data_IF_647445424693
#
_entry.id   IF_647445424693
#
_cell.length_a   1.000
_cell.length_b   1.000
_cell.length_c   1.000
_cell.angle_alpha   90.00
_cell.angle_beta   90.00
_cell.angle_gamma   90.00
#
_symmetry.space_group_name_H-M   'P 1'
#
loop_
_entity.id
_entity.type
_entity.pdbx_description
1 polymer ?
#
# COMPACT_ATOMS: atom_id res chain seq x y z
N UNK A 1 -13.19 6.85 19.85
CA UNK A 1 -11.92 6.17 19.58
C UNK A 1 -11.13 6.14 20.57
N UNK A 2 -9.95 5.00 20.82
CA UNK A 2 -9.31 4.86 21.63
C UNK A 2 -7.73 5.08 20.91
N UNK A 3 -6.91 5.35 21.59
CA UNK A 3 -5.42 5.55 21.42
C UNK A 3 -4.60 4.63 20.64
N UNK A 4 -3.95 4.41 20.18
CA UNK A 4 -2.98 3.70 19.27
C UNK A 4 -2.18 3.01 20.89
N UNK A 5 -1.59 1.60 21.02
CA UNK A 5 -0.95 1.46 21.93
C UNK A 5 0.46 0.81 21.44
N UNK A 6 0.82 1.02 20.19
CA UNK A 6 1.91 0.20 19.68
C UNK A 6 2.75 1.78 18.95
N UNK A 7 3.89 2.31 20.03
CA UNK A 7 4.78 3.29 19.81
C UNK A 7 4.98 3.67 18.47
N UNK A 8 5.35 2.75 17.32
CA UNK A 8 5.59 3.01 15.73
C UNK A 8 4.54 3.35 15.30
N UNK A 9 3.20 2.74 15.94
CA UNK A 9 2.17 3.17 15.18
C UNK A 9 2.01 5.24 15.50
N UNK A 10 2.16 5.48 16.51
CA UNK A 10 2.23 7.28 17.10
C UNK A 10 2.78 7.89 16.59
N UNK A 11 4.03 7.31 16.19
CA UNK A 11 5.30 7.90 15.75
C UNK A 11 4.64 8.65 13.98
N UNK A 12 4.37 7.57 13.08
CA UNK A 12 3.38 7.15 12.23
C UNK A 12 2.50 8.24 12.00
N UNK A 13 1.66 8.74 12.98
CA UNK A 13 0.87 9.41 13.46
C UNK A 13 -0.47 8.99 12.83
N UNK A 14 -0.71 7.14 13.16
CA UNK A 14 -1.44 6.73 13.42
C UNK A 14 -2.01 6.51 15.06
N UNK A 15 -2.40 8.01 15.45
CA UNK A 15 -2.40 7.78 16.93
C UNK A 15 -3.98 7.59 17.79
N UNK A 16 -5.16 6.98 16.56
CA UNK A 16 -6.51 6.38 17.00
C UNK A 16 -6.39 5.61 16.00
N UNK A 17 -7.56 4.18 17.20
CA UNK A 17 -8.27 3.37 16.28
C UNK A 17 -9.64 3.99 16.16
N UNK A 18 -10.81 3.29 15.22
CA UNK A 18 -11.97 3.86 15.15
C UNK A 18 -13.01 3.58 16.38
N UNK A 19 -12.64 2.00 16.82
CA UNK A 19 -13.34 1.16 18.08
C UNK A 19 -12.35 2.21 19.47
N UNK A 20 -13.43 2.26 20.57
CA UNK A 20 -12.88 2.14 21.98
C UNK A 20 -12.89 0.98 22.46
N UNK A 21 -13.28 -0.40 21.79
CA UNK A 21 -13.26 -1.72 22.28
C UNK A 21 -12.06 -2.60 22.11
N UNK A 22 -11.69 -3.17 22.75
CA UNK A 22 -10.11 -3.94 23.04
C UNK A 22 -10.61 -4.86 22.17
N UNK A 23 -9.33 -4.79 21.13
CA UNK A 23 -8.97 -5.84 20.51
C UNK A 23 -9.28 -7.74 20.62
N UNK A 24 -9.28 -8.50 19.67
CA UNK A 24 -10.09 -9.33 19.56
C UNK A 24 -8.86 -10.49 19.13
N UNK A 25 -7.43 -9.61 19.46
CA UNK A 25 -6.16 -10.26 19.40
C UNK A 25 -6.18 -11.32 17.82
N UNK A 26 -5.88 -12.68 18.19
CA UNK A 26 -5.53 -13.47 17.47
C UNK A 26 -4.28 -13.53 15.93
N UNK A 27 -4.34 -13.92 15.34
CA UNK A 27 -3.34 -14.15 13.80
C UNK A 27 -3.86 -14.56 12.85
N UNK A 28 -3.40 -13.48 11.91
CA UNK A 28 -4.17 -13.36 10.35
C UNK A 28 -3.16 -14.51 9.55
N UNK A 29 -3.87 -14.50 8.19
CA UNK A 29 -2.90 -15.56 7.12
C UNK A 29 -2.40 -16.51 7.82
N UNK A 30 -2.52 -17.21 8.68
CA UNK A 30 -2.22 -18.64 9.14
C UNK A 30 -1.87 -20.08 7.72
N UNK A 31 -3.10 -19.35 7.16
CA UNK A 31 -3.27 -20.37 5.83
C UNK A 31 -3.74 -19.38 4.63
N UNK A 32 -2.91 -19.48 3.69
CA UNK A 32 -3.68 -18.70 1.85
C UNK A 32 -4.94 -18.44 2.01
N UNK A 33 -6.20 -19.58 2.47
CA UNK A 33 -7.19 -19.75 2.78
C UNK A 33 -8.03 -18.83 4.09
N UNK A 34 -7.00 -18.33 4.74
CA UNK A 34 -7.45 -16.92 5.43
C UNK A 34 -7.61 -15.75 5.16
N UNK A 35 -7.31 -15.30 3.87
CA UNK A 35 -7.59 -13.87 3.15
C UNK A 35 -7.44 -14.27 1.41
N UNK A 36 -8.73 -13.73 1.52
CA UNK A 36 -9.72 -14.14 -0.09
C UNK A 36 -9.55 -12.73 -0.39
N UNK A 37 -9.34 -12.44 -1.46
CA UNK A 37 -8.99 -11.36 -2.11
C UNK A 37 -10.06 -11.04 -3.48
N UNK A 38 -11.06 -10.80 -3.50
CA UNK A 38 -12.22 -10.81 -5.15
C UNK A 38 -11.90 -9.34 -5.41
N UNK A 39 -11.61 -9.62 -6.68
CA UNK A 39 -11.77 -7.90 -7.55
C UNK A 39 -13.06 -7.98 -7.87
N UNK A 40 -13.63 -6.34 -7.68
CA UNK A 40 -15.26 -6.46 -8.03
C UNK A 40 -14.74 -5.44 -9.51
N UNK A 41 -14.81 -5.97 -10.72
CA UNK A 41 -14.48 -5.36 -11.40
C UNK A 41 -15.59 -4.20 -11.94
N UNK A 42 -14.90 -2.84 -12.95
CA UNK A 42 -15.89 -1.98 -13.69
C UNK A 42 -16.85 -3.04 -14.62
N UNK A 43 -17.95 -1.93 -15.00
CA UNK A 43 -18.81 -2.77 -16.44
C UNK A 43 -17.70 -3.01 -17.61
N UNK A 44 -17.92 -4.16 -18.35
CA UNK A 44 -16.71 -4.53 -19.34
C UNK A 44 -17.83 -4.22 -20.44
N UNK A 45 -17.03 -2.79 -21.35
CA UNK A 45 -19.05 -2.21 -22.41
C UNK A 45 -18.66 -2.89 -23.24
N UNK A 46 -17.95 -4.31 -23.88
CA UNK A 46 -17.94 -4.57 -25.09
C UNK A 46 -18.19 -5.82 -24.40
N UNK A 47 -18.84 -6.47 -25.50
CA UNK A 47 -19.01 -8.00 -25.97
C UNK A 47 -18.11 -9.03 -26.56
N UNK A 48 -17.38 -7.91 -27.48
CA UNK A 48 -16.86 -8.77 -28.81
C UNK A 48 -15.64 -8.10 -28.41
N UNK A 49 -14.59 -8.83 -29.40
CA UNK A 49 -13.44 -8.66 -29.57
C UNK A 49 -12.15 -9.47 -29.24
N UNK A 50 -11.08 -9.20 -29.68
CA UNK A 50 -9.71 -9.65 -29.78
C UNK A 50 -9.27 -10.17 -28.26
N UNK A 51 -9.67 -9.29 -26.91
CA UNK A 51 -9.38 -9.62 -26.10
C UNK A 51 -10.19 -10.84 -24.83
N UNK A 52 -10.21 -11.96 -25.00
CA UNK A 52 -10.41 -12.65 -23.72
C UNK A 52 -10.68 -12.06 -22.69
N UNK A 53 -11.59 -11.79 -22.29
CA UNK A 53 -11.52 -11.66 -20.54
C UNK A 53 -11.79 -13.12 -19.56
N UNK A 54 -11.15 -13.17 -18.56
CA UNK A 54 -10.92 -14.31 -17.73
C UNK A 54 -11.14 -13.91 -16.27
N UNK A 55 -11.24 -14.73 -15.60
CA UNK A 55 -11.70 -14.99 -14.45
C UNK A 55 -10.34 -15.32 -13.87
N UNK A 56 -9.19 -14.99 -13.38
CA UNK A 56 -8.39 -15.77 -12.76
C UNK A 56 -7.86 -15.81 -11.43
N UNK A 57 -8.36 -16.81 -10.72
CA UNK A 57 -8.15 -17.42 -9.42
C UNK A 57 -6.88 -18.05 -8.87
N UNK A 58 -6.34 -17.80 -7.57
CA UNK A 58 -5.09 -17.75 -7.94
C UNK A 58 -4.43 -18.04 -6.10
N UNK A 59 -3.97 -19.49 -5.63
CA UNK A 59 -4.00 -19.77 -4.41
C UNK A 59 -2.45 -19.15 -3.93
N UNK A 60 -1.80 -19.09 -2.88
CA UNK A 60 -0.23 -18.51 -2.70
C UNK A 60 0.61 -18.42 -4.41
N UNK A 61 0.29 -17.59 -5.17
CA UNK A 61 0.79 -17.07 -6.36
C UNK A 61 1.08 -15.77 -6.64
N UNK A 62 2.31 -15.20 -6.75
CA UNK A 62 2.68 -13.56 -6.97
C UNK A 62 2.17 -13.71 -8.77
N UNK A 63 1.61 -12.74 -8.74
CA UNK A 63 0.67 -12.42 -10.33
C UNK A 63 1.56 -12.52 -11.58
N UNK A 64 3.07 -11.88 -11.48
CA UNK A 64 3.67 -11.81 -12.46
C UNK A 64 4.30 -13.22 -12.82
N UNK A 65 4.79 -14.41 -11.66
CA UNK A 65 4.79 -15.39 -12.35
C UNK A 65 3.60 -16.86 -12.57
N UNK A 66 2.18 -15.81 -12.50
CA UNK A 66 0.87 -16.96 -12.85
C UNK A 66 0.92 -16.69 -14.02
N UNK A 67 0.61 -15.02 -14.62
CA UNK A 67 1.49 -14.40 -15.61
C UNK A 67 1.82 -15.46 -16.63
N UNK A 68 3.78 -15.22 -16.38
CA UNK A 68 4.49 -16.03 -17.44
C UNK A 68 4.32 -17.77 -17.33
N UNK A 69 3.68 -18.44 -16.04
CA UNK A 69 3.24 -19.91 -16.31
C UNK A 69 1.74 -19.65 -17.47
N UNK A 70 0.84 -19.33 -17.27
CA UNK A 70 -0.10 -19.02 -18.08
C UNK A 70 0.32 -18.81 -19.60
N UNK A 71 0.96 -17.99 -20.14
CA UNK A 71 1.75 -17.24 -21.14
C UNK A 71 2.56 -18.33 -21.65
N UNK A 72 3.47 -19.15 -20.80
CA UNK A 72 3.71 -20.46 -21.40
C UNK A 72 2.98 -21.51 -21.55
N UNK A 73 2.00 -21.77 -21.07
CA UNK A 73 1.10 -22.64 -21.47
C UNK A 73 -0.07 -22.33 -22.45
N UNK A 74 -0.49 -20.90 -23.28
CA UNK A 74 -0.76 -20.87 -24.29
C UNK A 74 0.05 -20.97 -25.80
N UNK A 75 1.22 -20.85 -25.52
CA UNK A 75 2.52 -20.50 -26.18
C UNK A 75 2.40 -19.33 -26.77
N UNK A 76 2.38 -17.94 -25.84
CA UNK A 76 1.98 -16.80 -26.29
C UNK A 76 3.22 -15.56 -25.59
N UNK A 77 3.65 -14.84 -26.10
CA UNK A 77 3.91 -14.05 -25.50
C UNK A 77 3.32 -13.53 -23.83
N UNK A 78 3.77 -13.23 -22.33
CA UNK A 78 2.96 -12.60 -21.27
C UNK A 78 2.47 -11.41 -21.51
N UNK A 79 3.21 -10.65 -22.11
CA UNK A 79 2.90 -9.45 -22.63
C UNK A 79 1.73 -9.30 -23.57
N UNK A 80 0.79 -9.78 -23.54
CA UNK A 80 -0.15 -9.80 -24.22
C UNK A 80 -0.93 -10.45 -22.73
N UNK A 81 -1.05 -10.45 -22.04
CA UNK A 81 -1.79 -10.24 -20.52
C UNK A 81 -1.99 -9.26 -19.87
N UNK A 82 -2.85 -8.57 -19.46
CA UNK A 82 -3.12 -6.98 -18.91
C UNK A 82 -3.86 -7.27 -17.64
N UNK A 83 -3.80 -6.62 -16.65
CA UNK A 83 -4.90 -6.67 -15.55
C UNK A 83 -4.88 -5.57 -14.87
N UNK A 84 -6.00 -5.13 -13.92
CA UNK A 84 -6.33 -3.98 -13.57
C UNK A 84 -5.65 -3.38 -11.88
N UNK A 85 -5.12 -4.40 -11.43
CA UNK A 85 -4.10 -4.80 -10.21
C UNK A 85 -3.65 -5.92 -9.81
N UNK A 86 -2.53 -5.55 -8.92
CA UNK A 86 -1.65 -6.56 -8.21
C UNK A 86 -2.78 -6.74 -7.13
N UNK A 87 -2.58 -8.55 -6.51
CA UNK A 87 -3.32 -8.71 -5.41
C UNK A 87 -2.22 -9.83 -4.42
N UNK A 88 -2.27 -9.78 -3.36
CA UNK A 88 -1.74 -10.66 -2.10
C UNK A 88 -1.16 -11.83 -2.80
N UNK A 89 0.21 -12.00 -2.56
CA UNK A 89 1.10 -13.50 -3.04
C UNK A 89 0.12 -14.53 -1.75
N UNK A 90 0.10 -14.02 -0.45
CA UNK A 90 -0.14 -15.46 0.26
C UNK A 90 -1.84 -14.85 0.73
N UNK A 91 -2.56 -15.57 -0.47
CA UNK A 91 -3.92 -15.17 -0.33
C UNK A 91 -4.68 -16.06 -1.20
N UNK A 92 -5.72 -16.31 -1.25
CA UNK A 92 -6.55 -16.80 -2.24
C UNK A 92 -7.41 -15.49 -2.94
N UNK A 93 -6.40 -15.18 -4.12
CA UNK A 93 -6.86 -14.30 -5.17
C UNK A 93 -7.93 -14.26 -6.13
N UNK A 94 -9.04 -13.87 -6.71
CA UNK A 94 -9.74 -13.34 -8.04
C UNK A 94 -9.80 -12.11 -8.70
N UNK A 95 -8.62 -12.57 -9.66
CA UNK A 95 -9.16 -10.82 -10.52
C UNK A 95 -9.44 -11.19 -11.88
N UNK A 96 -9.69 -9.99 -12.93
CA UNK A 96 -9.55 -10.21 -14.07
C UNK A 96 -8.73 -9.90 -14.73
N UNK A 97 -8.06 -10.77 -15.79
CA UNK A 97 -7.11 -10.50 -16.72
C UNK A 97 -7.38 -10.16 -18.34
N UNK A 98 -6.85 -9.78 -19.22
CA UNK A 98 -7.38 -9.72 -20.50
C UNK A 98 -6.20 -10.37 -21.22
N UNK A 99 -6.70 -11.41 -22.04
CA UNK A 99 -5.71 -12.18 -22.77
C UNK A 99 -5.89 -11.95 -24.70
N UNK A 100 -4.97 -11.32 -25.10
CA UNK A 100 -4.76 -10.88 -26.21
C UNK A 100 -4.92 -12.12 -27.19
N UNK A 101 -5.57 -12.63 -28.24
CA UNK A 101 -5.79 -13.16 -28.94
C UNK A 101 -5.86 -14.87 -29.32
N UNK A 102 -6.44 -15.21 -28.67
CA UNK A 102 -6.79 -16.55 -27.50
C UNK A 102 -8.20 -17.55 -27.96
N UNK A 103 -7.78 -18.44 -28.84
CA UNK A 103 -9.03 -19.28 -28.06
C UNK A 103 -9.85 -19.64 -27.18
N UNK A 104 -11.09 -20.11 -26.99
CA UNK A 104 -11.61 -20.40 -25.77
C UNK A 104 -11.19 -21.86 -25.38
N UNK A 105 -10.90 -22.51 -26.39
CA UNK A 105 -10.45 -24.01 -26.00
C UNK A 105 -8.67 -24.45 -25.63
N UNK A 106 -8.42 -22.69 -25.94
CA UNK A 106 -6.60 -22.79 -25.36
C UNK A 106 -6.75 -22.19 -23.67
N UNK A 107 -7.71 -21.38 -23.65
CA UNK A 107 -7.77 -21.52 -22.26
C UNK A 107 -8.71 -23.04 -21.16
N UNK A 108 -9.32 -23.43 -21.54
CA UNK A 108 -9.96 -24.68 -20.79
C UNK A 108 -8.82 -26.13 -21.04
N UNK A 109 -7.60 -26.02 -21.67
CA UNK A 109 -6.76 -26.71 -21.63
C UNK A 109 -5.39 -26.16 -20.23
N UNK A 110 -5.50 -24.74 -20.34
CA UNK A 110 -4.20 -24.35 -19.23
C UNK A 110 -4.86 -25.20 -17.75
N UNK A 111 -4.04 -26.21 -17.70
CA UNK A 111 -3.93 -27.13 -16.30
C UNK A 111 -2.75 -26.23 -15.34
N UNK A 112 -2.79 -25.38 -14.67
CA UNK A 112 -1.77 -24.97 -13.70
C UNK A 112 -1.89 -25.49 -12.42
N UNK A 113 -1.59 -26.30 -11.21
CA UNK A 113 -1.94 -26.02 -9.52
C UNK A 113 -2.06 -25.02 -9.09
N UNK A 114 -2.94 -24.86 -8.27
CA UNK A 114 -3.69 -24.01 -7.65
C UNK A 114 -3.66 -22.19 -8.28
N UNK A 115 -4.50 -22.67 -9.63
CA UNK A 115 -4.45 -21.49 -10.60
C UNK A 115 -5.67 -22.19 -11.33
N UNK A 116 -6.54 -21.29 -11.79
CA UNK A 116 -8.01 -21.45 -12.18
C UNK A 116 -8.41 -20.10 -12.91
N UNK A 117 -8.75 -20.77 -14.39
CA UNK A 117 -9.23 -19.49 -15.32
C UNK A 117 -10.47 -19.68 -15.66
N UNK A 118 -11.46 -19.10 -15.56
CA UNK A 118 -12.98 -18.83 -16.13
C UNK A 118 -12.98 -17.22 -17.02
N UNK A 119 -13.94 -18.03 -18.23
CA UNK A 119 -14.21 -17.28 -19.16
C UNK A 119 -14.72 -16.38 -19.33
N UNK A 120 -14.92 -15.12 -19.34
CA UNK A 120 -16.01 -13.98 -18.53
C UNK A 120 -16.82 -13.75 -19.58
N UNK A 121 -15.95 -12.91 -20.77
CA UNK A 121 -16.40 -12.43 -22.27
C UNK A 121 -15.28 -12.30 -22.81
N UNK A 122 -15.66 -10.89 -23.65
CA UNK A 122 -14.67 -10.36 -24.51
C UNK A 122 -14.78 -8.91 -24.63
N UNK A 123 -13.52 -8.46 -24.97
CA UNK A 123 -13.46 -6.97 -25.17
C UNK A 123 -12.56 -6.36 -26.21
N UNK A 124 -13.29 -5.36 -26.97
CA UNK A 124 -12.27 -4.74 -27.58
C UNK A 124 -10.74 -4.26 -27.12
N UNK A 125 -10.53 -3.82 -26.19
CA UNK A 125 -9.76 -2.95 -25.07
C UNK A 125 -8.80 -4.54 -23.91
N UNK A 126 -7.13 -4.11 -23.67
CA UNK A 126 -7.00 -4.70 -22.68
C UNK A 126 -7.36 -4.09 -21.68
N UNK A 127 -7.69 -5.16 -20.29
CA UNK A 127 -7.51 -4.16 -19.36
C UNK A 127 -6.32 -3.83 -18.55
N UNK A 128 -6.89 -1.96 -17.98
CA UNK A 128 -5.98 -0.92 -17.71
C UNK A 128 -5.41 -0.88 -15.98
N UNK A 129 -4.12 -0.83 -15.68
CA UNK A 129 -3.93 -0.65 -14.44
C UNK A 129 -4.99 0.64 -13.82
N UNK A 130 -5.46 -0.07 -12.54
CA UNK A 130 -6.59 1.20 -11.61
C UNK A 130 -7.73 0.77 -12.49
N UNK A 131 -8.33 0.28 -13.05
CA UNK A 131 -9.32 -0.21 -13.89
C UNK A 131 -10.66 -0.97 -13.57
N UNK A 132 -11.03 -1.02 -12.12
CA UNK A 132 -11.37 -1.84 -10.76
C UNK A 132 -11.92 -0.76 -10.49
N UNK A 133 -13.27 -1.18 -9.64
CA UNK A 133 -14.02 -0.79 -8.85
C UNK A 133 -13.79 -0.61 -6.90
N UNK A 134 -13.06 -1.88 -7.00
CA UNK A 134 -12.55 -2.01 -5.86
C UNK A 134 -11.99 -3.32 -5.14
N UNK A 135 -12.02 -3.98 -3.91
CA UNK A 135 -11.80 -5.33 -3.80
C UNK A 135 -12.69 -5.75 -2.47
N UNK A 136 -13.31 -7.21 -3.06
CA UNK A 136 -13.90 -7.53 -1.66
C UNK A 136 -12.78 -8.25 -0.68
N UNK A 137 -12.69 -8.30 0.32
CA UNK A 137 -11.94 -9.06 1.31
C UNK A 137 -13.20 -9.54 2.09
N UNK A 138 -12.98 -11.36 2.53
CA UNK A 138 -13.04 -12.01 3.27
C UNK A 138 -11.79 -12.50 4.23
N UNK A 139 -11.75 -12.38 5.31
CA UNK A 139 -10.66 -12.45 6.49
C UNK A 139 -10.77 -13.00 7.44
N UNK A 140 -10.41 -14.54 7.53
CA UNK A 140 -10.58 -15.28 8.93
C UNK A 140 -8.91 -14.57 10.08
N UNK A 141 -9.44 -14.66 11.40
CA UNK A 141 -8.70 -14.21 12.11
C UNK A 141 -8.74 -15.31 13.51
N UNK A 142 -8.00 -16.09 13.01
CA UNK A 142 -7.66 -17.33 14.13
C UNK A 142 -6.81 -16.68 15.30
N UNK A 143 -7.41 -18.03 16.62
CA UNK A 143 -6.66 -17.65 17.59
C UNK A 143 -7.07 -16.82 18.14
N UNK A 144 -8.16 -16.08 18.43
CA UNK A 144 -8.58 -14.81 19.09
C UNK A 144 -8.86 -15.29 20.60
N UNK A 145 -8.97 -13.90 21.10
CA UNK A 145 -8.84 -14.19 22.63
C UNK A 145 -10.49 -14.38 22.77
N UNK A 146 -10.94 -15.24 23.38
CA UNK A 146 -12.30 -16.31 23.23
C UNK A 146 -13.17 -15.26 24.60
N UNK A 147 -12.88 -14.49 25.44
CA UNK A 147 -13.49 -13.69 26.51
C UNK A 147 -14.52 -12.71 25.43
N UNK A 148 -15.58 -12.30 26.23
CA UNK A 148 -16.31 -11.50 25.49
C UNK A 148 -16.45 -11.59 23.77
N UNK A 149 -15.73 -12.45 23.07
CA UNK A 149 -15.82 -12.01 21.75
C UNK A 149 -16.83 -12.27 20.84
N UNK A 150 -18.14 -12.58 20.90
CA UNK A 150 -19.15 -12.16 20.10
C UNK A 150 -19.62 -10.57 20.63
N UNK A 151 -19.39 -10.02 21.53
CA UNK A 151 -19.78 -8.70 21.77
C UNK A 151 -18.97 -7.76 21.31
N UNK A 152 -17.70 -7.98 21.42
CA UNK A 152 -16.17 -7.38 21.08
C UNK A 152 -16.25 -7.58 19.66
N UNK A 153 -16.94 -8.57 18.66
CA UNK A 153 -16.41 -8.87 17.34
C UNK A 153 -17.75 -7.44 16.75
N UNK A 154 -18.65 -7.98 17.61
CA UNK A 154 -19.87 -6.60 17.34
C UNK A 154 -19.73 -5.06 17.56
N UNK A 155 -19.30 -4.74 18.32
CA UNK A 155 -18.89 -3.32 18.81
C UNK A 155 -17.68 -2.73 17.75
N UNK A 156 -16.73 -3.94 17.67
CA UNK A 156 -16.04 -3.48 16.37
C UNK A 156 -16.44 -3.03 15.16
N UNK A 157 -17.02 -4.10 14.71
CA UNK A 157 -18.31 -4.11 13.71
C UNK A 157 -19.07 -2.90 13.36
N UNK A 158 -19.77 -2.11 14.38
CA UNK A 158 -20.62 -0.98 14.58
C UNK A 158 -19.95 0.11 14.58
N UNK A 159 -18.39 0.07 15.24
CA UNK A 159 -17.38 1.22 15.10
C UNK A 159 -17.13 1.77 13.58
N UNK A 160 -16.57 0.67 13.32
CA UNK A 160 -16.17 0.15 11.77
C UNK A 160 -16.90 0.91 10.68
N UNK A 161 -18.51 0.44 10.74
CA UNK A 161 -19.40 0.65 9.81
C UNK A 161 -19.70 2.19 9.64
N UNK A 162 -19.51 2.69 10.75
CA UNK A 162 -19.73 4.24 11.28
C UNK A 162 -18.40 4.55 10.28
N UNK A 163 -17.58 4.05 10.06
CA UNK A 163 -16.25 4.85 9.32
C UNK A 163 -15.03 4.27 10.23
N UNK A 164 -13.64 4.30 9.51
CA UNK A 164 -12.40 4.08 10.00
C UNK A 164 -11.65 5.41 9.24
N UNK A 165 -10.44 5.32 10.30
CA UNK A 165 -9.37 6.54 9.84
C UNK A 165 -8.89 5.82 8.80
N UNK A 166 -8.74 6.87 7.43
CA UNK A 166 -7.69 6.29 6.38
C UNK A 166 -6.57 6.47 6.38
N UNK A 167 -5.63 5.95 7.52
CA UNK A 167 -4.31 5.74 7.59
C UNK A 167 -3.38 5.25 6.52
N UNK A 168 -2.42 5.72 6.02
CA UNK A 168 -1.10 5.13 5.34
C UNK A 168 -0.78 3.92 6.53
N UNK A 169 -0.80 2.96 6.63
CA UNK A 169 -0.27 1.85 7.37
C UNK A 169 1.25 1.53 7.29
N UNK A 170 2.05 0.94 7.73
CA UNK A 170 3.27 0.71 8.11
C UNK A 170 3.96 0.25 6.77
N UNK A 171 3.37 -0.62 5.99
CA UNK A 171 4.01 -0.91 4.34
C UNK A 171 4.23 0.03 4.04
N UNK A 172 3.74 0.99 4.30
CA UNK A 172 4.33 2.36 3.23
C UNK A 172 5.60 3.20 3.87
N UNK A 173 5.86 2.47 4.96
CA UNK A 173 7.12 3.28 5.43
C UNK A 173 7.60 2.36 5.64
N UNK A 174 7.31 0.93 5.81
CA UNK A 174 8.67 -0.14 5.63
C UNK A 174 8.41 -0.95 6.67
N UNK A 175 7.99 -2.32 6.78
CA UNK A 175 7.52 -3.31 7.30
C UNK A 175 8.77 -3.39 8.70
N UNK A 176 9.72 -4.04 7.89
CA UNK A 176 11.03 -4.17 8.84
C UNK A 176 11.83 -3.04 9.38
N UNK A 177 11.79 -1.95 8.14
CA UNK A 177 12.68 -1.14 8.49
C UNK A 177 11.79 0.26 8.01
N UNK A 178 11.03 1.12 8.90
CA UNK A 178 10.46 1.99 8.87
C UNK A 178 10.87 3.17 8.77
N UNK A 179 12.08 3.48 7.43
CA UNK A 179 12.34 4.21 7.28
C UNK A 179 12.64 5.56 5.85
N UNK A 180 11.46 5.17 5.09
CA UNK A 180 10.95 5.60 3.79
C UNK A 180 10.95 7.61 3.98
N UNK A 181 10.02 7.72 4.97
CA UNK A 181 9.31 8.57 5.56
C UNK A 181 10.71 9.58 6.11
N UNK A 182 11.44 8.81 7.03
CA UNK A 182 12.97 9.87 7.62
C UNK A 182 13.72 10.17 6.45
N UNK A 183 13.90 9.13 5.53
CA UNK A 183 14.87 9.53 4.39
C UNK A 183 13.72 10.93 3.51
N UNK A 184 12.69 11.15 2.94
CA UNK A 184 12.12 11.75 2.35
C UNK A 184 11.95 13.07 2.97
N UNK A 185 11.91 13.15 4.54
CA UNK A 185 11.52 14.13 5.48
C UNK A 185 13.46 15.30 5.32
N UNK A 186 14.31 14.47 5.25
CA UNK A 186 15.42 14.65 5.02
C UNK A 186 15.80 15.16 3.83
N UNK A 187 15.60 14.61 2.92
CA UNK A 187 15.83 14.97 1.40
C UNK A 187 14.77 16.55 0.97
N UNK A 188 13.52 16.93 1.88
CA UNK A 188 13.09 17.95 1.90
C UNK A 188 13.94 18.76 2.43
N UNK A 189 14.12 18.59 3.63
CA UNK A 189 14.52 19.83 4.28
C UNK A 189 16.34 20.08 3.71
N UNK A 190 16.60 19.37 2.79
CA UNK A 190 17.72 19.51 2.00
C UNK A 190 19.20 18.45 2.66
N UNK A 191 18.67 18.12 3.64
CA UNK A 191 19.92 17.47 4.35
C UNK A 191 19.90 16.21 4.08
N UNK A 192 20.93 16.31 2.32
CA UNK A 192 21.10 15.11 2.06
C UNK A 192 22.32 13.95 2.76
N UNK A 193 23.15 14.41 3.31
CA UNK A 193 23.93 13.95 4.49
C UNK A 193 23.18 12.76 6.00
N UNK A 194 22.24 13.58 5.99
CA UNK A 194 21.34 13.01 7.32
C UNK A 194 20.41 11.93 6.13
N UNK A 195 19.95 12.38 4.84
CA UNK A 195 19.03 11.10 4.03
C UNK A 195 20.14 10.04 3.85
N UNK A 196 21.01 10.02 3.28
CA UNK A 196 22.20 9.30 3.25
C UNK A 196 22.52 8.36 4.62
N UNK A 197 22.70 8.76 5.65
CA UNK A 197 23.08 8.42 6.79
C UNK A 197 22.21 7.95 7.54
N UNK A 198 20.92 8.20 7.23
CA UNK A 198 19.36 7.10 7.55
C UNK A 198 19.04 6.19 6.92
N UNK A 199 19.04 5.90 5.37
CA UNK A 199 18.97 5.01 4.62
C UNK A 199 19.89 3.99 5.07
N UNK A 200 21.34 4.35 4.81
CA UNK A 200 22.75 3.42 4.92
C UNK A 200 22.38 3.02 6.63
N UNK A 201 22.27 3.74 7.26
CA UNK A 201 23.09 3.23 8.81
C UNK A 201 22.02 3.39 9.74
N UNK A 202 20.86 3.57 9.81
CA UNK A 202 19.37 3.42 10.81
C UNK A 202 19.15 2.16 11.09
N UNK A 203 19.60 1.55 12.02
CA UNK A 203 19.13 -0.01 12.45
C UNK A 203 18.16 0.27 12.96
N UNK A 204 17.51 -1.51 12.77
CA UNK A 204 15.95 -1.22 13.19
C UNK A 204 16.23 -2.79 13.86
N UNK A 205 14.62 -2.70 15.46
CA UNK A 205 15.21 -4.16 16.03
C UNK A 205 14.21 -5.33 15.04
N UNK A 206 13.91 -5.20 14.39
CA UNK A 206 13.39 -6.43 13.47
C UNK A 206 14.54 -6.97 12.52
N UNK A 207 15.39 -5.81 12.22
CA UNK A 207 16.55 -6.79 11.39
C UNK A 207 17.91 -7.49 12.28
N UNK A 208 18.27 -9.01 11.33
CA UNK A 208 19.58 -9.50 12.18
C UNK A 208 20.79 -8.40 12.59
N UNK A 209 21.39 -9.24 13.31
CA UNK A 209 21.69 -8.58 14.58
C UNK A 209 22.98 -7.88 13.11
N UNK A 210 23.88 -8.92 12.71
CA UNK A 210 24.66 -8.52 11.95
C UNK A 210 24.62 -7.19 11.06
N UNK A 211 23.17 -7.23 10.51
CA UNK A 211 23.01 -5.93 10.11
C UNK A 211 23.11 -4.42 11.09
N UNK A 212 22.44 -4.87 11.73
CA UNK A 212 22.08 -3.48 13.13
C UNK A 212 23.63 -3.29 13.08
N UNK A 213 24.50 -3.95 13.17
CA UNK A 213 25.95 -3.58 13.63
C UNK A 213 26.87 -2.79 12.89
N UNK A 214 26.49 -3.51 11.48
CA UNK A 214 26.96 -2.99 10.20
C UNK A 214 26.81 -1.70 9.49
N UNK A 215 25.30 -1.15 10.07
CA UNK A 215 24.78 -0.57 9.91
C UNK A 215 25.06 0.57 11.39
N UNK A 216 25.11 0.56 12.32
CA UNK A 216 25.45 1.39 13.31
C UNK A 216 26.46 1.71 13.43
N UNK A 217 27.60 0.95 12.79
CA UNK A 217 28.86 1.40 12.85
C UNK A 217 29.10 2.55 11.31
N UNK A 218 28.82 2.22 10.56
CA UNK A 218 28.43 3.60 9.26
C UNK A 218 28.14 4.52 9.59
N UNK A 219 26.38 4.83 11.00
CA UNK A 219 26.61 5.93 11.23
C UNK A 219 27.19 6.32 12.11
N UNK A 220 28.37 6.05 13.19
CA UNK A 220 29.27 5.93 14.19
C UNK A 220 30.32 6.68 13.16
N UNK A 221 30.98 5.98 11.98
CA UNK A 221 31.73 6.50 11.93
C UNK A 221 32.08 7.24 10.23
N UNK A 222 31.03 7.29 9.85
CA UNK A 222 30.72 7.55 8.26
C UNK A 222 31.76 6.89 7.35
N UNK A 223 32.20 6.07 7.56
CA UNK A 223 33.37 4.68 6.98
C UNK A 223 32.54 4.57 5.69
N UNK A 224 32.43 4.91 4.49
CA UNK A 224 31.50 4.27 3.33
C UNK A 224 32.65 3.00 2.51
N UNK A 225 34.32 2.78 3.09
CA UNK A 225 34.89 1.78 2.42
C UNK A 225 34.68 0.90 3.55
N UNK A 226 34.57 0.94 4.74
CA UNK A 226 34.40 -0.11 5.74
C UNK A 226 32.89 -0.18 5.97
N UNK A 227 31.74 0.42 5.47
CA UNK A 227 30.59 0.05 5.41
C UNK A 227 30.32 -0.98 3.78
N UNK A 228 31.01 -0.74 2.86
CA UNK A 228 31.02 -1.83 1.79
C UNK A 228 31.67 -3.34 2.22
N UNK A 229 32.67 -3.52 3.34
CA UNK A 229 32.77 -4.61 3.92
C UNK A 229 31.29 -5.84 4.73
N UNK A 230 31.33 -4.14 5.28
CA UNK A 230 30.60 -4.88 6.44
C UNK A 230 28.88 -5.04 6.13
N UNK A 231 28.65 -4.42 5.32
CA UNK A 231 26.91 -4.84 4.73
C UNK A 231 26.73 -6.16 3.75
N UNK A 232 26.01 -7.02 3.81
CA UNK A 232 25.66 -7.78 2.99
C UNK A 232 25.29 -7.58 1.49
N UNK A 233 25.87 -8.70 0.85
CA UNK A 233 25.87 -8.10 -0.46
C UNK A 233 24.26 -8.06 -1.54
N UNK A 234 23.27 -8.31 -0.97
CA UNK A 234 21.69 -8.34 -1.02
C UNK A 234 21.26 -7.09 -0.51
N UNK A 235 22.38 -6.33 -0.06
CA UNK A 235 21.15 -4.88 0.71
C UNK A 235 22.35 -3.88 -0.82
N UNK A 236 21.68 -3.93 -1.96
CA UNK A 236 22.41 -3.69 -3.40
C UNK A 236 22.33 -2.20 -3.57
N UNK A 237 21.09 -1.18 -2.82
CA UNK A 237 20.87 -0.03 -2.99
C UNK A 237 22.06 0.76 -1.68
N UNK A 238 21.67 0.30 -0.33
CA UNK A 238 22.90 0.91 0.46
C UNK A 238 24.47 0.88 0.32
N UNK A 239 24.58 -0.50 -0.48
CA UNK A 239 26.02 -0.68 -1.13
C UNK A 239 26.62 0.21 -2.00
N UNK A 240 25.40 0.77 -3.01
CA UNK A 240 26.12 1.71 -4.34
C UNK A 240 26.20 2.70 -3.52
N UNK A 241 24.65 3.28 -2.48
CA UNK A 241 25.12 4.50 -2.23
C UNK A 241 26.95 4.77 -1.51
N UNK A 242 27.25 3.51 -0.55
CA UNK A 242 28.31 3.66 -0.12
C UNK A 242 29.56 3.30 -0.49
N UNK A 243 29.73 3.16 -2.05
CA UNK A 243 30.51 3.04 -2.95
C UNK A 243 30.38 4.41 -3.73
N UNK A 244 29.30 4.87 -4.35
CA UNK A 244 29.93 6.46 -4.60
C UNK A 244 30.34 7.14 -3.76
N UNK A 245 29.85 7.08 -2.18
CA UNK A 245 30.60 7.99 -1.14
C UNK A 245 32.28 8.08 -0.88
N UNK A 246 32.23 6.37 -1.08
CA UNK A 246 34.00 6.03 -1.00
C UNK A 246 34.69 6.60 -2.28
N UNK A 247 34.06 6.75 -3.45
CA UNK A 247 34.90 7.79 -4.56
C UNK A 247 34.61 8.83 -4.22
N UNK A 248 33.44 9.76 -3.92
CA UNK A 248 33.50 11.19 -4.16
C UNK A 248 32.68 11.39 -2.49
N UNK A 249 33.95 11.96 -1.56
CA UNK A 249 33.27 11.83 -0.07
C UNK A 249 32.93 13.13 -0.08
N UNK A 250 31.81 13.41 0.90
CA UNK A 250 30.94 14.33 0.56
C UNK A 250 29.64 14.30 -0.32
N UNK A 251 29.65 13.58 -1.34
CA UNK A 251 29.27 14.07 -2.58
C UNK A 251 27.41 13.12 -2.16
N UNK A 252 26.95 13.70 -0.95
CA UNK A 252 25.68 13.06 -0.36
C UNK A 252 24.40 13.00 -1.72
N UNK A 253 24.52 14.30 -2.01
CA UNK A 253 23.15 14.26 -3.24
C UNK A 253 23.75 13.41 -4.27
N UNK A 254 25.29 13.59 -4.97
CA UNK A 254 25.33 11.87 -6.05
C UNK A 254 25.13 10.69 -5.56
N UNK A 255 25.34 10.51 -4.10
CA UNK A 255 24.75 9.44 -3.31
C UNK A 255 23.69 8.90 -3.87
N UNK A 256 22.62 9.94 -3.40
CA UNK A 256 21.32 9.77 -3.25
C UNK A 256 20.95 9.42 -4.86
N UNK A 257 21.23 10.16 -5.95
CA UNK A 257 21.01 9.91 -7.43
C UNK A 257 21.57 9.00 -7.78
N UNK A 258 22.40 8.14 -7.13
CA UNK A 258 22.61 6.36 -7.58
C UNK A 258 21.30 5.73 -7.37
N UNK A 259 20.35 5.97 -6.77
CA UNK A 259 19.14 5.10 -6.62
C UNK A 259 18.19 5.59 -7.95
N UNK A 260 16.98 4.29 -8.42
CA UNK A 260 15.89 4.23 -9.07
C UNK A 260 15.17 5.36 -9.22
N UNK A 261 14.92 6.42 -9.60
CA UNK A 261 14.31 7.77 -9.68
C UNK A 261 12.27 7.35 -8.84
N UNK A 262 12.23 5.63 -9.49
CA UNK A 262 10.92 5.76 -8.29
C UNK A 262 10.99 5.22 -7.06
N UNK A 263 12.16 4.96 -6.48
CA UNK A 263 12.63 4.77 -5.19
C UNK A 263 12.96 6.44 -4.42
N UNK A 264 13.57 7.18 -5.01
CA UNK A 264 13.52 8.72 -4.40
C UNK A 264 12.27 9.77 -4.63
N UNK A 265 11.61 9.24 -5.34
CA UNK A 265 9.80 9.42 -5.39
C UNK A 265 8.93 8.96 -4.27
N UNK A 266 9.32 7.36 -3.93
CA UNK A 266 8.83 6.80 -2.80
C UNK A 266 9.52 7.66 -1.05
N UNK A 267 10.49 8.18 -1.41
CA UNK A 267 10.97 8.61 -0.42
C UNK A 267 9.87 9.75 0.16
N UNK A 268 9.98 10.97 -0.66
CA UNK A 268 9.53 12.30 -0.30
C UNK A 268 7.63 11.49 -0.31
N UNK A 269 7.13 10.66 -0.94
CA UNK A 269 5.24 10.22 -0.88
C UNK A 269 5.41 9.69 0.18
N UNK A 270 6.64 8.95 0.87
CA UNK A 270 6.25 8.17 2.07
C UNK A 270 6.20 9.50 3.65
N UNK A 271 6.85 10.40 2.88
CA UNK A 271 6.60 11.52 4.00
C UNK A 271 5.50 12.59 3.94
N UNK A 272 4.93 12.41 2.87
CA UNK A 272 4.17 13.31 2.68
C UNK A 272 2.76 12.28 3.28
N UNK A 273 2.51 10.82 3.24
CA UNK A 273 2.18 9.92 3.86
C UNK A 273 2.24 9.95 5.60
N UNK A 274 3.51 10.62 5.95
CA UNK A 274 3.45 10.43 7.84
C UNK A 274 2.76 11.58 7.44
N UNK A 275 2.72 12.71 7.03
CA UNK A 275 2.36 13.86 7.58
C UNK A 275 0.65 14.09 7.18
N UNK A 276 0.24 13.62 6.38
CA UNK A 276 -1.27 13.01 6.09
C UNK A 276 -1.70 12.27 7.23
N UNK A 277 -1.03 11.17 7.90
CA UNK A 277 -1.67 10.50 9.00
C UNK A 277 -1.89 11.39 10.37
N UNK A 278 -0.56 12.38 10.65
CA UNK A 278 -0.42 13.33 11.15
C UNK A 278 -1.77 14.29 11.90
N UNK A 279 -2.02 14.75 10.65
CA UNK A 279 -2.95 15.45 10.16
C UNK A 279 -4.26 14.69 10.83
N UNK A 280 -4.56 13.54 9.99
CA UNK A 280 -5.73 13.13 10.37
C UNK A 280 -6.32 13.17 11.89
N UNK A 281 -4.63 12.32 12.20
CA UNK A 281 -5.09 12.32 14.28
C UNK A 281 -5.48 13.64 14.57
N UNK A 282 -4.92 14.54 14.11
CA UNK A 282 -4.50 15.79 14.82
C UNK A 282 -6.40 16.27 14.82
N UNK A 283 -7.09 16.05 13.46
CA UNK A 283 -8.31 16.38 13.00
C UNK A 283 -9.46 15.59 14.48
N UNK A 284 -8.90 14.55 14.84
CA UNK A 284 -9.36 13.58 16.13
C UNK A 284 -9.36 14.27 17.02
N UNK A 285 -7.98 14.83 17.26
CA UNK A 285 -7.90 15.44 18.98
C UNK A 285 -8.62 16.72 18.72
N UNK A 286 -9.06 17.47 17.65
CA UNK A 286 -9.59 18.58 17.71
C UNK A 286 -11.11 18.02 17.98
N UNK A 287 -11.63 17.10 17.97
CA UNK A 287 -13.07 16.54 18.22
C UNK A 287 -13.46 16.40 17.15
N UNK A 288 -13.32 16.80 16.09
CA UNK A 288 -14.07 16.96 14.52
C UNK A 288 -14.28 15.68 13.90
N UNK A 289 -15.54 15.41 13.84
CA UNK A 289 -15.69 14.44 12.90
C UNK A 289 -15.58 14.22 11.51
N UNK A 290 -14.97 12.34 11.11
CA UNK A 290 -14.58 11.92 10.23
C UNK A 290 -15.55 12.26 9.26
N UNK A 291 -17.01 12.83 9.32
CA UNK A 291 -17.95 12.13 8.17
C UNK A 291 -19.07 13.49 8.61
N UNK A 292 -18.58 13.97 9.63
CA UNK A 292 -19.82 15.46 9.52
C UNK A 292 -18.79 16.82 9.13
N UNK A 293 -19.16 16.79 7.77
CA UNK A 293 -18.64 18.07 7.24
C UNK A 293 -18.55 19.51 7.88
N UNK A 294 -17.50 20.08 8.65
CA UNK A 294 -17.15 21.55 9.12
C UNK A 294 -16.38 22.34 7.92
N UNK A 295 -16.77 23.93 8.46
CA UNK A 295 -16.56 24.87 7.53
C UNK A 295 -15.23 24.95 7.34
N UNK A 296 -14.53 25.20 6.01
CA UNK A 296 -13.15 24.83 5.71
C UNK A 296 -12.48 23.76 4.95
N UNK A 297 -13.53 22.47 5.48
CA UNK A 297 -13.37 21.19 5.23
C UNK A 297 -13.29 21.32 3.70
N UNK A 298 -12.75 20.35 2.90
CA UNK A 298 -12.12 20.51 1.86
C UNK A 298 -12.92 18.99 1.33
N UNK A 299 -13.90 18.71 0.24
CA UNK A 299 -14.62 17.86 -0.19
C UNK A 299 -14.12 17.49 -1.55
N UNK A 300 -14.11 16.04 -1.59
CA UNK A 300 -13.78 15.29 -3.10
C UNK A 300 -14.93 14.42 -3.51
N UNK A 301 -15.36 15.06 -4.51
CA UNK A 301 -16.82 13.99 -4.93
C UNK A 301 -16.22 12.84 -6.23
N UNK A 302 -16.54 11.75 -6.06
CA UNK A 302 -16.26 10.60 -6.50
C UNK A 302 -16.35 10.75 -8.76
N UNK A 303 -16.44 11.94 -9.21
CA UNK A 303 -16.16 12.25 -10.47
C UNK A 303 -14.80 13.32 -10.76
N UNK A 304 -13.86 13.37 -9.06
CA UNK A 304 -12.66 14.29 -9.09
C UNK A 304 -12.96 15.59 -8.34
N UNK A 305 -13.96 16.19 -9.10
CA UNK A 305 -14.28 18.04 -8.64
C UNK A 305 -14.22 18.04 -7.43
N UNK A 306 -13.50 18.81 -6.79
CA UNK A 306 -13.22 19.56 -5.58
C UNK A 306 -14.38 20.68 -4.72
N UNK A 307 -14.59 20.55 -3.77
CA UNK A 307 -14.88 21.57 -3.08
C UNK A 307 -14.89 22.36 -1.49
N UNK A 308 -14.99 23.41 -1.27
CA UNK A 308 -14.43 23.51 0.15
C UNK A 308 -16.16 23.61 1.04
N UNK A 309 -16.38 23.22 2.11
CA UNK A 309 -17.10 23.66 2.91
C UNK A 309 -17.31 24.76 3.59
N UNK A 310 -18.46 25.61 3.46
CA UNK A 310 -18.78 26.96 3.77
C UNK A 310 -19.85 26.97 4.39
N UNK A 311 -20.38 27.87 5.65
CA UNK A 311 -21.22 28.29 6.01
C UNK A 311 -22.50 28.21 4.89
N UNK A 312 -22.67 28.56 4.15
CA UNK A 312 -23.56 28.18 3.09
C UNK A 312 -23.98 27.00 2.39
N UNK A 313 -23.33 26.48 2.15
CA UNK A 313 -23.17 24.69 1.73
C UNK A 313 -22.84 23.55 2.73
N UNK A 314 -22.93 23.40 3.76
CA UNK A 314 -22.48 23.11 5.08
C UNK A 314 -23.75 21.62 5.11
N UNK A 315 -24.91 22.49 5.28
CA UNK A 315 -26.10 21.07 5.00
C UNK A 315 -26.18 20.28 4.02
N UNK A 316 -25.96 21.13 2.63
CA UNK A 316 -25.79 19.96 1.38
C UNK A 316 -24.65 19.42 1.41
N UNK A 317 -23.47 19.50 1.72
CA UNK A 317 -22.31 18.68 1.83
C UNK A 317 -22.76 17.33 2.95
N UNK A 318 -23.06 18.29 4.17
CA UNK A 318 -23.57 16.72 4.41
C UNK A 318 -24.46 15.78 3.90
N UNK A 319 -25.03 15.94 3.38
CA UNK A 319 -26.37 15.15 2.71
C UNK A 319 -25.61 14.31 1.64
N UNK A 320 -24.61 14.97 0.92
CA UNK A 320 -24.25 14.64 -0.76
C UNK A 320 -22.96 13.58 0.49
N UNK A 321 -22.58 14.00 1.53
CA UNK A 321 -21.50 12.55 1.96
C UNK A 321 -22.34 11.63 2.80
N UNK A 322 -23.76 11.74 3.14
CA UNK A 322 -24.45 10.74 3.55
C UNK A 322 -24.90 9.87 2.48
N UNK A 323 -25.14 9.96 1.50
CA UNK A 323 -25.58 9.53 0.46
C UNK A 323 -24.05 9.07 -0.63
N UNK A 324 -22.96 8.94 0.16
CA UNK A 324 -21.94 8.46 -0.59
C UNK A 324 -21.16 9.52 -1.52
N UNK A 325 -21.73 10.53 -2.15
CA UNK A 325 -21.42 11.41 -3.30
C UNK A 325 -19.91 11.85 -3.62
N UNK A 326 -19.72 12.42 -2.20
CA UNK A 326 -18.43 12.39 -1.72
C UNK A 326 -18.17 12.62 -0.40
N UNK A 327 -16.74 12.80 0.11
CA UNK A 327 -15.73 12.54 1.43
C UNK A 327 -15.20 13.73 1.29
N UNK A 328 -14.70 14.28 2.97
CA UNK A 328 -14.24 14.98 3.56
C UNK A 328 -12.77 14.03 3.41
N UNK A 329 -12.09 15.54 2.78
CA UNK A 329 -10.69 15.29 2.11
C UNK A 329 -9.21 16.27 3.08
N UNK A 330 -8.38 15.32 3.25
CA UNK A 330 -6.93 16.39 3.65
C UNK A 330 -6.35 16.09 2.98
N UNK A 331 -5.87 17.28 3.06
CA UNK A 331 -4.59 17.76 1.89
C UNK A 331 -3.45 17.26 1.90
N UNK A 332 -2.80 16.66 1.14
CA UNK A 332 -1.19 15.89 1.21
C UNK A 332 -0.36 17.20 0.09
N UNK A 333 0.63 17.41 1.16
CA UNK A 333 1.54 18.52 1.62
C UNK A 333 2.29 18.21 -0.11
N UNK A 334 1.94 19.21 -1.14
CA UNK A 334 2.98 19.38 -2.90
C UNK A 334 3.28 20.83 -2.66
N UNK A 335 4.18 21.15 -3.96
CA UNK A 335 4.49 22.14 -4.51
C UNK A 335 2.83 23.32 -5.27
N UNK A 336 2.45 22.09 -5.61
CA UNK A 336 0.58 22.73 -5.90
C UNK A 336 -0.03 22.47 -4.69
N UNK A 337 -0.99 23.43 -4.56
CA UNK A 337 -2.43 23.11 -3.60
C UNK A 337 -3.23 22.07 -3.90
#
# INVERSE_FOLDING_TARGET
MMPSTHPLERDLGMRYYASDTPGIGGRLRSTPADFIVEELPLPIPDQEGPYLICRLTKINWELQRAVKEIAKRLGISHRRISWAGTKDKNAVTTQFISIYDVSLDAIERVNIPDISLEVVGRSQHPLRLGGLAGNRFEVMIRECLKEDLPARVQAVTEAVSAGIPNYYGLQRFGVIRPVTHVVGERILKGDYEGAVAAYIGRAYPMEPEEVQQARTRFLETGDARAALADLPVRMTYERAMANHLAANPGDYAGALRVLPPKLLSLFVSAFQSCLFNHALSARIDAGLSLTEPEVGDRLLFENGREDVVTARNQQAARIQIRRGRCRIALFIPGAEP
#
